data_IF_756953199758
#
_entry.id   IF_756953199758
#
_cell.length_a   1.000
_cell.length_b   1.000
_cell.length_c   1.000
_cell.angle_alpha   90.00
_cell.angle_beta   90.00
_cell.angle_gamma   90.00
#
_symmetry.space_group_name_H-M   'P 1'
#
loop_
_entity.id
_entity.type
_entity.pdbx_description
1 polymer ?
#
# COMPACT_ATOMS: atom_id res chain seq x y z
N UNK A 1 -30.77 21.39 17.15
CA UNK A 1 -29.29 22.09 17.04
C UNK A 1 -28.59 20.93 17.93
N UNK A 2 -28.43 19.53 16.55
CA UNK A 2 -26.86 18.89 17.45
C UNK A 2 -27.43 17.32 16.10
N UNK A 3 -26.86 17.33 14.93
CA UNK A 3 -26.64 16.63 14.32
C UNK A 3 -25.63 16.68 13.64
N UNK A 4 -24.75 17.79 13.36
CA UNK A 4 -24.12 18.46 12.21
C UNK A 4 -22.71 18.09 13.15
N UNK A 5 -22.70 17.80 14.81
CA UNK A 5 -21.52 17.78 15.45
C UNK A 5 -20.97 16.58 15.02
N UNK A 6 -21.87 15.16 15.28
CA UNK A 6 -21.35 14.05 15.45
C UNK A 6 -21.00 13.49 14.43
N UNK A 7 -21.48 14.21 12.77
CA UNK A 7 -20.75 14.19 11.68
C UNK A 7 -19.62 14.61 11.29
N UNK A 8 -19.26 15.31 11.63
CA UNK A 8 -18.25 16.59 11.59
C UNK A 8 -17.06 15.55 12.41
N UNK A 9 -17.41 15.17 13.37
CA UNK A 9 -16.09 13.99 14.49
C UNK A 9 -16.63 13.05 13.65
N UNK A 10 -17.37 11.96 13.13
CA UNK A 10 -17.31 10.76 12.52
C UNK A 10 -16.34 11.22 11.18
N UNK A 11 -16.53 12.23 10.43
CA UNK A 11 -15.77 12.36 9.28
C UNK A 11 -14.00 12.61 9.42
N UNK A 12 -13.91 13.21 10.51
CA UNK A 12 -13.06 13.62 10.64
C UNK A 12 -11.83 12.48 11.51
N UNK A 13 -12.91 11.54 12.00
CA UNK A 13 -12.27 10.42 12.44
C UNK A 13 -11.51 9.47 11.47
N UNK A 14 -13.05 9.48 10.50
CA UNK A 14 -12.25 8.18 9.18
C UNK A 14 -11.30 9.21 8.26
N UNK A 15 -10.97 9.93 8.10
CA UNK A 15 -9.78 10.92 7.49
C UNK A 15 -8.65 10.64 8.01
N UNK A 16 -8.49 10.97 9.32
CA UNK A 16 -7.41 10.02 10.42
C UNK A 16 -7.42 8.32 10.18
N UNK A 17 -8.33 7.64 9.79
CA UNK A 17 -7.75 6.24 9.33
C UNK A 17 -7.75 6.05 7.80
N UNK A 18 -7.85 6.50 7.67
CA UNK A 18 -7.78 6.62 5.90
C UNK A 18 -6.03 7.39 5.62
N UNK A 19 -5.71 8.00 6.88
CA UNK A 19 -4.24 8.65 6.43
C UNK A 19 -3.26 7.54 7.24
N UNK A 20 -3.82 7.35 8.55
CA UNK A 20 -3.10 6.15 8.84
C UNK A 20 -2.91 4.94 8.25
N UNK A 21 -3.50 4.69 7.24
CA UNK A 21 -3.86 3.27 5.90
C UNK A 21 -3.13 3.59 5.02
N UNK A 22 -2.98 4.62 4.48
CA UNK A 22 -1.76 5.00 3.33
C UNK A 22 -0.53 5.19 4.07
N UNK A 23 -0.24 5.78 5.05
CA UNK A 23 1.20 6.14 5.67
C UNK A 23 1.96 4.36 5.99
N UNK A 24 0.96 3.40 6.61
CA UNK A 24 1.32 2.38 6.99
C UNK A 24 1.69 1.76 5.41
N UNK A 25 0.91 1.40 4.43
CA UNK A 25 1.05 1.00 2.84
C UNK A 25 1.99 1.69 2.58
N UNK A 26 2.01 2.89 2.21
CA UNK A 26 4.21 3.39 2.07
C UNK A 26 4.80 3.01 2.81
N UNK A 27 4.99 2.94 4.24
CA UNK A 27 5.86 2.12 4.68
C UNK A 27 6.24 0.83 4.44
N UNK A 28 5.26 -0.05 4.24
CA UNK A 28 5.61 -1.43 3.66
C UNK A 28 6.24 -1.60 2.33
N UNK A 29 5.53 -0.55 1.94
CA UNK A 29 6.53 -0.98 -0.12
C UNK A 29 7.37 -0.19 0.36
N UNK A 30 8.38 1.14 0.66
CA UNK A 30 9.70 1.23 1.35
C UNK A 30 10.32 0.27 1.64
N UNK A 31 9.96 -0.78 2.77
CA UNK A 31 10.61 -1.50 3.39
C UNK A 31 10.66 -2.80 2.61
N UNK A 32 9.73 -3.20 1.66
CA UNK A 32 10.01 -4.31 0.83
C UNK A 32 10.71 -3.91 -0.40
N UNK A 33 10.99 -2.45 -1.05
CA UNK A 33 12.02 -2.33 -1.63
C UNK A 33 13.51 -2.21 -1.20
N UNK A 34 13.67 -1.76 -0.10
CA UNK A 34 14.92 -2.28 0.90
C UNK A 34 15.37 -3.34 1.01
N UNK A 35 14.72 -4.60 1.17
CA UNK A 35 14.53 -5.77 1.21
C UNK A 35 14.61 -6.52 -0.47
N UNK A 36 13.91 -6.23 -1.59
CA UNK A 36 14.77 -6.53 -2.49
C UNK A 36 15.85 -6.24 -3.08
N UNK A 37 16.32 -4.64 -2.88
CA UNK A 37 17.56 -4.48 -3.04
C UNK A 37 19.19 -4.87 -2.11
N UNK A 38 18.63 -5.36 -1.25
CA UNK A 38 19.29 -6.18 0.19
C UNK A 38 18.88 -7.18 0.67
N UNK A 39 19.41 -8.29 -0.10
CA UNK A 39 18.15 -9.97 0.30
C UNK A 39 19.14 -10.43 1.47
N UNK A 40 20.04 -9.89 1.39
CA UNK A 40 20.79 -10.66 3.00
C UNK A 40 20.13 -10.27 3.82
N UNK A 41 19.33 -9.22 4.22
CA UNK A 41 18.50 -8.96 5.75
C UNK A 41 17.37 -9.76 5.58
N UNK A 42 17.49 -10.13 6.78
CA UNK A 42 16.39 -11.15 7.90
C UNK A 42 15.27 -10.42 8.03
N UNK A 43 14.48 -11.20 7.21
CA UNK A 43 13.03 -10.47 7.33
C UNK A 43 12.06 -11.34 5.68
N UNK A 44 12.60 -10.75 4.79
CA UNK A 44 12.36 -11.82 3.89
C UNK A 44 12.62 -13.41 3.19
N UNK A 45 11.79 -13.88 3.25
CA UNK A 45 11.99 -15.82 3.36
C UNK A 45 11.95 -15.76 2.06
N UNK A 46 12.82 -16.12 1.17
CA UNK A 46 13.51 -16.51 -0.49
C UNK A 46 12.41 -16.93 -1.04
N UNK A 47 11.25 -17.71 -0.14
CA UNK A 47 9.98 -18.15 -0.78
C UNK A 47 8.57 -17.59 -0.76
N UNK A 48 8.47 -16.57 -0.21
CA UNK A 48 7.32 -16.09 0.02
C UNK A 48 6.90 -15.03 -1.12
N UNK A 49 5.63 -15.07 -1.73
CA UNK A 49 5.45 -13.78 -2.36
C UNK A 49 5.17 -12.46 -1.90
N UNK A 50 5.58 -11.02 -2.45
CA UNK A 50 5.47 -10.32 -2.52
C UNK A 50 4.17 -9.49 -1.70
N UNK A 51 2.99 -10.50 -2.42
CA UNK A 51 1.57 -9.84 -1.88
C UNK A 51 1.37 -10.56 -0.62
N UNK A 52 1.71 -11.88 -0.30
CA UNK A 52 1.78 -12.70 0.89
C UNK A 52 2.62 -11.63 2.37
N UNK A 53 3.63 -11.19 1.65
CA UNK A 53 4.64 -10.43 2.84
C UNK A 53 3.67 -9.50 2.95
N UNK A 54 3.50 -8.53 2.01
CA UNK A 54 2.37 -7.44 2.59
C UNK A 54 1.01 -7.92 2.97
N UNK A 55 0.53 -8.73 3.10
CA UNK A 55 -1.05 -9.08 3.25
C UNK A 55 -0.81 -9.04 5.47
N UNK A 56 0.57 -10.19 5.54
CA UNK A 56 1.15 -10.76 6.59
C UNK A 56 1.35 -9.41 7.51
N UNK A 57 1.86 -8.68 7.04
CA UNK A 57 1.68 -7.30 7.61
C UNK A 57 0.67 -5.89 7.27
N UNK A 58 -0.15 -6.21 7.05
CA UNK A 58 -1.11 -5.92 7.02
C UNK A 58 -1.14 -4.54 6.23
N UNK A 59 -0.79 -4.82 5.04
CA UNK A 59 -1.04 -4.00 4.11
C UNK A 59 -2.23 -3.92 3.37
N UNK A 60 -3.37 -2.95 3.14
CA UNK A 60 -4.56 -3.00 3.15
C UNK A 60 -4.72 -2.16 1.64
N UNK A 61 -4.77 -3.44 0.50
CA UNK A 61 -5.07 -2.64 -1.02
C UNK A 61 -6.01 -1.94 -1.21
N UNK A 62 -6.89 -1.92 -0.36
CA UNK A 62 -8.16 -1.07 -0.92
C UNK A 62 -7.94 0.53 -0.39
N UNK A 63 -6.91 1.12 0.23
CA UNK A 63 -6.22 2.52 0.25
C UNK A 63 -5.03 2.00 -0.41
N UNK A 64 -5.47 3.00 -1.46
CA UNK A 64 -4.68 3.69 -2.37
C UNK A 64 -5.22 5.31 -3.09
N UNK A 65 -4.12 5.74 -3.28
CA UNK A 65 -4.41 7.44 -3.13
C UNK A 65 -4.46 8.04 -5.30
N UNK A 66 -3.94 6.82 -6.00
CA UNK A 66 -4.50 6.63 -7.36
C UNK A 66 -3.95 5.51 -7.97
N UNK A 67 -4.43 5.35 -9.28
CA UNK A 67 -4.57 4.18 -9.95
C UNK A 67 -3.88 4.93 -11.11
N UNK A 68 -3.25 4.33 -11.77
CA UNK A 68 -2.40 4.69 -13.27
C UNK A 68 -2.41 3.38 -14.06
N UNK A 69 -2.93 3.86 -15.61
CA UNK A 69 -3.00 2.46 -16.62
C UNK A 69 -1.73 2.09 -17.46
N UNK A 70 -1.02 1.65 -17.23
CA UNK A 70 -0.03 1.50 -17.85
C UNK A 70 0.16 0.91 -19.31
N UNK A 71 1.27 1.38 -20.24
CA UNK A 71 1.06 0.81 -21.75
C UNK A 71 0.85 -0.63 -22.31
N UNK A 72 0.97 -1.33 -21.34
CA UNK A 72 0.74 -2.95 -21.83
C UNK A 72 -0.54 -3.08 -21.38
N UNK A 73 -1.14 -2.30 -20.46
CA UNK A 73 -2.81 -2.87 -19.56
C UNK A 73 -3.03 -2.87 -18.38
N UNK A 74 -1.65 -2.86 -17.74
CA UNK A 74 -1.68 -3.18 -16.05
C UNK A 74 -1.76 -2.08 -15.51
N UNK A 75 -2.27 -2.13 -14.69
CA UNK A 75 -2.74 -0.84 -13.29
C UNK A 75 -2.15 -0.96 -12.29
N UNK A 76 -1.15 0.24 -12.73
CA UNK A 76 -0.29 0.83 -11.70
C UNK A 76 -1.41 1.15 -10.08
N UNK A 77 -1.61 0.72 -9.06
CA UNK A 77 -1.61 0.87 -7.53
C UNK A 77 -0.62 1.73 -7.30
N UNK A 78 -0.92 3.34 -6.58
CA UNK A 78 -0.33 4.01 -5.83
C UNK A 78 -0.67 4.39 -4.50
N UNK A 79 0.12 4.46 -3.70
CA UNK A 79 -0.08 5.07 -2.53
C UNK A 79 1.12 5.93 -2.05
N UNK A 80 0.68 7.35 -2.24
CA UNK A 80 1.22 7.84 -2.20
C UNK A 80 2.21 8.39 -3.59
N UNK A 81 3.54 9.00 -3.31
CA UNK A 81 4.74 8.16 -4.23
C UNK A 81 5.23 6.96 -4.34
N UNK A 82 4.98 5.62 -3.73
CA UNK A 82 5.18 4.20 -3.79
C UNK A 82 4.24 3.73 -4.51
N UNK A 83 4.06 2.63 -5.10
CA UNK A 83 3.24 2.40 -5.91
C UNK A 83 3.69 0.74 -6.43
N UNK A 84 2.90 -0.31 -6.91
CA UNK A 84 2.93 -1.57 -7.21
C UNK A 84 1.98 -2.37 -8.30
N UNK A 85 2.41 -3.19 -9.14
CA UNK A 85 1.26 -3.40 -10.35
C UNK A 85 0.95 -4.60 -10.17
N UNK A 86 -0.24 -5.50 -10.03
CA UNK A 86 -0.47 -6.97 -9.96
C UNK A 86 0.23 -7.64 -10.91
N UNK A 87 1.09 -8.40 -10.62
CA UNK A 87 0.95 -9.09 -11.98
C UNK A 87 1.50 -11.01 -11.61
N UNK A 88 0.83 -11.71 -12.38
CA UNK A 88 0.17 -13.14 -12.25
C UNK A 88 -0.15 -13.44 -10.72
N UNK A 89 -0.72 -12.31 -10.28
CA UNK A 89 -1.37 -12.88 -8.55
C UNK A 89 -0.51 -12.52 -7.77
N UNK A 90 0.96 -11.91 -8.18
CA UNK A 90 1.72 -11.35 -7.05
C UNK A 90 1.94 -9.82 -7.44
N UNK A 91 2.78 -9.23 -6.78
CA UNK A 91 2.83 -7.68 -6.08
C UNK A 91 4.41 -7.68 -7.19
N UNK A 92 4.50 -6.76 -7.86
CA UNK A 92 5.91 -6.39 -8.71
C UNK A 92 5.84 -4.75 -8.20
N UNK A 93 6.79 -3.73 -7.41
CA UNK A 93 6.72 -2.63 -7.01
C UNK A 93 7.15 -1.72 -8.27
N UNK A 94 6.43 -0.59 -8.52
CA UNK A 94 7.75 0.11 -9.48
C UNK A 94 8.38 0.88 -9.22
N UNK A 95 9.40 0.79 -9.79
CA UNK A 95 10.84 1.84 -9.65
C UNK A 95 10.20 3.20 -9.67
N UNK A 96 11.36 3.88 -8.95
CA UNK A 96 11.06 5.32 -8.27
C UNK A 96 11.44 6.14 -10.08
#
# INVERSE_FOLDING_TARGET
>A
MSQDSNLVGAWTRRRCVVRKALDKNRALLRTLRTLEDNPDQEGWRVQESKAQWLVQRGFDFQFHTHLDTLSDGRVKVMCFDEGFVMDNGDVELCPE
#
